data_IF_430470534389
#
_entry.id   IF_430470534389
#
_cell.length_a   1.000
_cell.length_b   1.000
_cell.length_c   1.000
_cell.angle_alpha   90.00
_cell.angle_beta   90.00
_cell.angle_gamma   90.00
#
_symmetry.space_group_name_H-M   'P 1'
#
loop_
_entity.id
_entity.type
_entity.pdbx_description
1 polymer ?
#
# COMPACT_ATOMS: atom_id res chain seq x y z
N UNK A 1 -27.73 -73.59 20.60
CA UNK A 1 -27.17 -74.58 21.92
C UNK A 1 -26.00 -73.62 22.13
N UNK A 2 -25.47 -72.28 22.61
CA UNK A 2 -24.16 -71.86 23.20
C UNK A 2 -23.93 -70.61 22.54
N UNK A 3 -24.63 -69.16 22.91
CA UNK A 3 -24.18 -68.32 23.03
C UNK A 3 -22.42 -68.17 23.33
N UNK A 4 -21.15 -67.33 23.40
CA UNK A 4 -20.85 -66.78 23.85
C UNK A 4 -20.40 -64.93 23.06
N UNK A 5 -20.78 -64.52 24.27
CA UNK A 5 -20.10 -63.05 24.33
C UNK A 5 -19.15 -62.45 24.25
N UNK A 6 -18.48 -62.07 23.14
CA UNK A 6 -17.24 -61.64 23.40
C UNK A 6 -17.37 -59.99 23.41
N UNK A 7 -16.94 -59.20 24.89
CA UNK A 7 -16.88 -58.19 25.66
C UNK A 7 -15.58 -57.85 24.88
N UNK A 8 -15.30 -57.03 23.94
CA UNK A 8 -14.16 -56.52 23.60
C UNK A 8 -13.83 -55.35 24.00
N UNK A 9 -12.99 -55.68 25.21
CA UNK A 9 -12.11 -54.74 26.32
C UNK A 9 -11.22 -53.82 25.22
N UNK A 10 -11.83 -52.40 25.21
CA UNK A 10 -11.08 -51.55 24.05
C UNK A 10 -9.79 -51.33 25.40
N UNK A 11 -8.60 -51.25 24.79
CA UNK A 11 -7.46 -50.92 26.24
C UNK A 11 -7.47 -49.71 26.27
N UNK A 12 -7.44 -49.08 28.07
CA UNK A 12 -7.41 -47.97 28.62
C UNK A 12 -6.30 -47.40 28.12
N UNK A 13 -5.15 -48.14 27.45
CA UNK A 13 -3.99 -47.74 27.22
C UNK A 13 -3.97 -46.42 25.73
N UNK A 14 -4.52 -46.57 25.13
CA UNK A 14 -4.92 -45.04 23.88
C UNK A 14 -5.19 -43.94 24.76
N UNK A 15 -5.51 -43.68 25.44
CA UNK A 15 -5.93 -42.85 26.23
C UNK A 15 -5.28 -41.98 26.95
N UNK A 16 -4.00 -42.69 27.43
CA UNK A 16 -2.77 -41.77 28.36
C UNK A 16 -1.58 -41.30 27.41
N UNK A 17 -1.70 -41.92 26.16
CA UNK A 17 -0.32 -41.81 24.88
C UNK A 17 -0.73 -40.45 24.40
N UNK A 18 -1.95 -39.61 24.76
CA UNK A 18 -2.62 -38.43 23.83
C UNK A 18 -1.89 -37.22 25.20
N UNK A 19 -1.32 -37.53 26.16
CA UNK A 19 -1.46 -36.23 27.01
C UNK A 19 0.11 -36.04 27.72
N UNK A 20 0.80 -37.05 26.25
CA UNK A 20 2.38 -36.87 26.81
C UNK A 20 3.25 -36.85 25.26
N UNK A 21 2.14 -36.18 24.39
CA UNK A 21 3.14 -35.61 23.78
C UNK A 21 2.92 -33.80 23.84
N UNK A 22 3.68 -33.03 24.54
CA UNK A 22 3.40 -31.76 24.40
C UNK A 22 2.64 -30.53 23.63
N UNK A 23 1.38 -30.98 23.40
CA UNK A 23 0.62 -30.40 22.51
C UNK A 23 0.25 -28.65 23.30
N UNK A 24 0.74 -27.59 22.98
CA UNK A 24 0.04 -26.72 23.60
C UNK A 24 -1.19 -26.71 23.13
N UNK A 25 -1.89 -25.79 24.26
CA UNK A 25 -3.89 -26.01 23.71
C UNK A 25 -3.93 -26.05 22.83
N UNK A 26 -4.64 -26.66 22.70
CA UNK A 26 -5.70 -26.95 21.05
C UNK A 26 -5.99 -25.88 20.29
N UNK A 27 -5.73 -25.59 19.13
CA UNK A 27 -5.68 -24.15 18.69
C UNK A 27 -6.69 -23.91 17.66
N UNK A 28 -7.80 -23.26 18.52
CA UNK A 28 -9.65 -23.19 17.97
C UNK A 28 -9.56 -22.31 16.91
N UNK A 29 -9.85 -23.21 16.08
CA UNK A 29 -10.33 -22.68 14.67
C UNK A 29 -11.46 -22.41 14.42
N UNK A 30 -12.00 -21.06 14.29
CA UNK A 30 -13.20 -20.74 14.05
C UNK A 30 -13.38 -20.69 12.58
N UNK A 31 -13.90 -21.45 11.86
CA UNK A 31 -14.16 -21.24 10.15
C UNK A 31 -15.58 -20.84 9.56
N UNK A 32 -16.27 -19.89 9.90
CA UNK A 32 -17.34 -19.59 9.42
C UNK A 32 -17.26 -19.13 8.30
N UNK A 33 -16.06 -18.64 7.45
CA UNK A 33 -15.73 -18.38 6.12
C UNK A 33 -15.25 -19.57 5.93
N UNK A 34 -16.23 -20.57 5.84
CA UNK A 34 -15.81 -22.15 5.22
C UNK A 34 -15.83 -21.92 3.64
N UNK A 35 -14.77 -21.50 3.13
CA UNK A 35 -14.75 -21.89 1.11
C UNK A 35 -15.56 -22.96 0.70
N UNK A 36 -16.74 -22.50 0.02
CA UNK A 36 -17.42 -22.87 -0.60
C UNK A 36 -16.60 -24.05 -1.86
N UNK A 37 -15.80 -23.53 -2.09
CA UNK A 37 -14.93 -24.46 -2.94
C UNK A 37 -13.22 -24.73 -2.52
N UNK A 38 -13.43 -25.75 -2.65
CA UNK A 38 -12.06 -26.33 -2.07
C UNK A 38 -10.71 -25.97 -3.21
N UNK A 39 -9.80 -25.59 -3.05
CA UNK A 39 -8.93 -25.45 -3.93
C UNK A 39 -7.63 -26.22 -3.19
N UNK A 40 -6.77 -26.88 -4.78
CA UNK A 40 -5.18 -27.33 -3.32
C UNK A 40 -4.26 -26.57 -3.54
N UNK A 41 -3.52 -26.58 -2.49
CA UNK A 41 -2.00 -25.49 -2.23
C UNK A 41 -1.57 -25.31 -3.70
N UNK A 42 -1.32 -26.23 -4.39
CA UNK A 42 -0.83 -25.55 -5.36
C UNK A 42 -1.90 -24.83 -6.51
N UNK A 43 -3.00 -25.28 -6.88
CA UNK A 43 -4.58 -24.20 -7.32
C UNK A 43 -4.73 -22.89 -6.82
N UNK A 44 -4.23 -22.84 -5.48
CA UNK A 44 -4.06 -21.31 -4.69
C UNK A 44 -3.07 -21.08 -4.65
N UNK A 45 -1.89 -21.15 -5.23
CA UNK A 45 -0.32 -20.61 -5.22
C UNK A 45 -0.54 -20.14 -6.74
N UNK A 46 -0.89 -21.06 -7.78
CA UNK A 46 -1.11 -20.63 -9.21
C UNK A 46 -2.04 -19.08 -9.45
N UNK A 47 -3.37 -19.37 -8.13
CA UNK A 47 -4.36 -18.07 -8.46
C UNK A 47 -3.59 -17.05 -7.30
N UNK A 48 -3.00 -17.55 -6.37
CA UNK A 48 -2.55 -16.38 -5.93
C UNK A 48 -1.35 -15.65 -6.55
N UNK A 49 -0.87 -16.07 -7.53
CA UNK A 49 0.49 -15.10 -8.97
C UNK A 49 -0.90 -14.62 -10.15
N UNK A 50 -1.97 -15.34 -10.28
CA UNK A 50 -2.88 -14.71 -10.64
C UNK A 50 -3.71 -13.33 -10.20
N UNK A 51 -2.68 -12.40 -10.27
CA UNK A 51 -2.86 -10.80 -10.21
C UNK A 51 -3.79 -10.83 -11.46
N UNK A 52 -4.43 -9.46 -11.27
CA UNK A 52 -5.54 -8.59 -12.76
C UNK A 52 -4.45 -8.78 -13.74
N UNK A 53 -4.81 -9.25 -14.76
CA UNK A 53 -3.96 -9.47 -15.94
C UNK A 53 -3.66 -7.80 -16.66
N UNK A 54 -2.64 -7.04 -17.16
CA UNK A 54 -2.97 -5.83 -17.61
C UNK A 54 -3.76 -6.34 -18.54
N UNK A 55 -4.53 -4.87 -18.80
CA UNK A 55 -5.84 -4.75 -20.01
C UNK A 55 -4.50 -4.01 -21.10
N UNK A 56 -5.00 -4.63 -22.50
CA UNK A 56 -4.35 -4.33 -23.93
C UNK A 56 -4.47 -2.44 -24.03
N UNK A 57 -3.00 -2.33 -23.47
CA UNK A 57 -2.82 -0.79 -23.46
C UNK A 57 -1.45 -0.78 -24.18
N UNK A 58 -0.98 0.92 -24.34
CA UNK A 58 -0.01 1.06 -24.90
C UNK A 58 0.90 1.09 -24.00
N UNK A 59 0.83 1.46 -22.71
CA UNK A 59 2.15 1.55 -21.64
C UNK A 59 3.18 0.43 -21.94
N UNK A 60 4.61 0.78 -21.77
CA UNK A 60 5.58 -0.16 -21.26
C UNK A 60 5.45 -0.41 -20.43
N UNK A 61 5.60 0.16 -19.07
CA UNK A 61 5.36 -0.17 -17.83
C UNK A 61 4.15 0.10 -17.34
N UNK A 62 3.57 -0.69 -16.13
CA UNK A 62 2.65 -0.57 -14.80
C UNK A 62 2.53 -1.22 -13.85
N UNK A 63 2.38 -0.53 -12.71
CA UNK A 63 2.15 -0.85 -11.57
C UNK A 63 1.12 -0.28 -10.90
N UNK A 64 0.32 -1.03 -10.18
CA UNK A 64 -1.10 -0.91 -8.84
C UNK A 64 -0.69 -1.21 -8.18
N UNK A 65 -0.45 -0.41 -6.99
CA UNK A 65 -0.16 -0.93 -5.45
C UNK A 65 -1.33 -0.06 -4.47
N UNK A 66 -1.80 -0.80 -3.57
CA UNK A 66 -2.41 -0.39 -2.49
C UNK A 66 -1.61 0.06 -1.34
N UNK A 67 -1.64 0.90 -0.59
CA UNK A 67 -0.87 1.85 0.70
C UNK A 67 -1.46 1.08 1.91
N UNK A 68 -2.09 0.86 2.00
CA UNK A 68 -2.77 -0.03 3.33
C UNK A 68 -2.46 -1.11 3.24
N UNK A 69 -2.53 -2.13 2.56
CA UNK A 69 -2.10 -3.24 2.61
C UNK A 69 -0.99 -3.66 1.75
N UNK A 70 -0.35 -2.97 1.06
CA UNK A 70 1.50 -2.84 0.80
C UNK A 70 1.36 -4.03 -0.48
N UNK A 71 -0.08 -4.11 -0.94
CA UNK A 71 -0.20 -5.20 -2.23
C UNK A 71 0.07 -4.21 -3.77
N UNK A 72 0.72 -5.31 -4.28
CA UNK A 72 0.56 -4.88 -5.74
C UNK A 72 -0.71 -5.91 -6.59
N UNK A 73 -1.79 -4.82 -6.84
CA UNK A 73 -2.52 -5.16 -7.96
C UNK A 73 -2.36 -5.67 -8.98
N UNK A 74 -2.15 -5.06 -9.65
CA UNK A 74 -1.71 -4.70 -10.99
C UNK A 74 -0.02 -4.51 -11.67
N UNK A 75 0.75 -5.59 -12.00
CA UNK A 75 1.92 -4.68 -12.98
C UNK A 75 2.33 -5.91 -14.15
N UNK A 76 3.24 -4.77 -14.68
CA UNK A 76 3.80 -5.01 -16.15
C UNK A 76 5.03 -4.59 -16.18
N UNK A 77 5.93 -5.37 -16.34
CA UNK A 77 7.22 -4.62 -16.49
C UNK A 77 7.95 -3.28 -15.61
N UNK A 78 7.60 -3.67 -14.07
CA UNK A 78 7.66 -2.95 -13.30
C UNK A 78 8.94 -2.21 -13.11
N UNK A 79 9.74 -2.90 -12.82
CA UNK A 79 11.68 -3.19 -13.04
C UNK A 79 12.31 -2.67 -14.27
N UNK A 80 11.46 -2.16 -15.66
CA UNK A 80 11.83 -2.02 -16.66
C UNK A 80 12.58 -0.47 -16.49
N UNK A 81 14.05 -0.28 -16.99
CA UNK A 81 14.39 1.07 -16.82
C UNK A 81 14.12 1.52 -18.12
N UNK A 82 13.04 2.90 -17.57
CA UNK A 82 12.57 4.06 -18.91
C UNK A 82 12.92 5.43 -18.64
N UNK A 83 12.88 6.26 -19.48
CA UNK A 83 13.03 7.77 -19.00
C UNK A 83 12.15 8.15 -18.52
N UNK A 84 12.26 8.89 -17.20
CA UNK A 84 11.29 9.44 -16.34
C UNK A 84 10.52 10.37 -16.79
N UNK A 85 11.23 11.21 -17.61
CA UNK A 85 10.86 12.76 -17.81
C UNK A 85 10.58 13.35 -16.50
N UNK A 86 9.38 14.20 -16.64
CA UNK A 86 9.14 15.25 -15.67
C UNK A 86 8.54 14.23 -14.27
N UNK A 87 8.74 13.32 -13.91
CA UNK A 87 8.57 12.12 -13.15
C UNK A 87 9.84 12.77 -11.88
N UNK A 88 11.28 12.46 -12.39
CA UNK A 88 12.84 13.00 -12.20
C UNK A 88 12.32 14.07 -10.80
N UNK A 89 11.24 15.02 -10.81
CA UNK A 89 10.76 16.10 -10.07
C UNK A 89 10.22 15.84 -9.31
N UNK A 90 9.70 14.09 -8.65
CA UNK A 90 9.60 13.85 -7.57
C UNK A 90 10.96 13.65 -6.36
N UNK A 91 12.12 12.90 -7.15
CA UNK A 91 13.05 12.74 -6.20
C UNK A 91 13.97 14.38 -5.95
N UNK A 92 13.32 15.21 -6.90
CA UNK A 92 14.11 16.68 -6.24
C UNK A 92 12.97 17.63 -5.20
N UNK A 93 11.73 17.45 -5.23
CA UNK A 93 10.64 17.37 -4.40
C UNK A 93 10.72 16.84 -3.11
N UNK A 94 11.34 15.40 -2.87
CA UNK A 94 11.98 14.93 -1.80
C UNK A 94 12.99 15.56 -1.12
N UNK A 95 13.80 15.55 -1.75
CA UNK A 95 15.52 16.22 -1.16
C UNK A 95 15.11 17.56 -0.65
N UNK A 96 14.06 18.44 -1.46
CA UNK A 96 13.75 19.83 -0.94
C UNK A 96 13.16 19.95 -0.05
N UNK A 97 12.02 18.66 0.54
CA UNK A 97 10.48 18.61 1.60
C UNK A 97 11.99 17.79 2.73
N UNK A 98 12.59 16.75 2.51
CA UNK A 98 13.68 16.26 3.66
C UNK A 98 15.05 17.47 4.78
N UNK A 99 14.57 18.54 3.66
CA UNK A 99 15.89 19.50 4.32
C UNK A 99 15.30 21.01 5.51
N UNK A 100 13.86 20.86 4.67
CA UNK A 100 12.17 21.45 5.97
C UNK A 100 12.83 23.30 6.00
N UNK A 101 13.27 24.06 4.61
CA UNK A 101 13.76 25.09 4.91
C UNK A 101 12.63 25.47 3.72
N UNK A 102 11.20 25.57 3.80
CA UNK A 102 10.40 25.85 3.28
C UNK A 102 10.11 27.65 3.07
N UNK A 103 10.53 28.11 4.10
CA UNK A 103 10.56 29.77 4.10
C UNK A 103 11.62 30.17 3.66
N UNK A 104 13.00 29.33 3.18
CA UNK A 104 13.84 30.04 2.60
C UNK A 104 13.51 31.01 1.06
N UNK A 105 14.29 32.43 0.86
CA UNK A 105 14.07 33.17 -0.15
C UNK A 105 15.20 32.81 -0.82
N UNK A 106 14.50 32.25 -2.18
CA UNK A 106 15.51 32.05 -3.61
C UNK A 106 15.32 32.60 -3.99
N UNK A 107 16.41 33.97 -5.29
CA UNK A 107 16.35 34.80 -5.85
C UNK A 107 16.85 33.79 -7.02
N UNK A 108 15.97 33.83 -8.22
CA UNK A 108 16.05 33.29 -9.72
C UNK A 108 17.21 33.98 -10.08
N UNK A 109 17.96 32.78 -10.63
CA UNK A 109 18.90 33.15 -11.68
C UNK A 109 18.60 32.87 -13.34
N UNK A 110 19.74 33.65 -14.01
CA UNK A 110 19.36 33.12 -15.62
C UNK A 110 19.42 32.01 -15.55
N UNK A 111 20.24 31.28 -15.33
CA UNK A 111 20.66 29.74 -14.93
C UNK A 111 19.32 29.09 -15.15
N UNK A 112 18.46 29.57 -14.04
CA UNK A 112 17.11 28.49 -13.93
C UNK A 112 16.26 28.52 -15.07
N UNK A 113 16.32 29.81 -15.63
CA UNK A 113 15.09 29.83 -16.68
C UNK A 113 15.43 29.07 -17.72
N UNK A 114 15.35 27.94 -17.72
CA UNK A 114 15.02 26.50 -18.46
C UNK A 114 13.71 26.73 -19.29
N UNK A 115 14.00 26.15 -20.84
CA UNK A 115 12.49 26.09 -22.10
C UNK A 115 11.66 25.08 -21.09
N UNK A 116 10.59 24.68 -22.44
CA UNK A 116 9.41 23.88 -22.00
C UNK A 116 8.71 24.36 -20.93
N UNK A 117 8.11 23.40 -20.19
CA UNK A 117 7.03 23.38 -19.29
C UNK A 117 7.69 24.46 -17.90
N UNK A 118 7.34 25.61 -17.70
CA UNK A 118 7.34 26.91 -16.84
C UNK A 118 6.41 26.97 -15.68
N UNK A 119 7.17 27.71 -14.60
CA UNK A 119 6.31 28.34 -13.94
C UNK A 119 5.70 29.64 -14.21
N UNK A 120 7.28 30.12 -15.17
CA UNK A 120 7.00 31.57 -15.76
C UNK A 120 8.11 32.69 -15.18
N UNK A 121 8.88 31.83 -14.30
CA UNK A 121 9.57 32.80 -13.49
C UNK A 121 10.73 33.66 -14.29
N UNK A 122 10.95 35.24 -13.65
CA UNK A 122 11.52 35.78 -14.21
C UNK A 122 13.27 36.60 -13.28
N UNK A 123 14.14 36.59 -13.93
CA UNK A 123 15.55 36.32 -13.63
C UNK A 123 15.63 37.87 -13.01
N UNK A 124 16.41 37.81 -10.80
CA UNK A 124 15.96 38.36 -10.20
C UNK A 124 14.83 38.27 -9.37
N UNK A 125 13.95 37.63 -9.49
CA UNK A 125 12.28 37.35 -8.95
C UNK A 125 12.84 36.94 -7.51
N UNK A 126 12.06 36.77 -6.48
CA UNK A 126 12.48 36.37 -5.02
C UNK A 126 11.83 35.49 -4.64
N UNK A 127 10.97 34.03 -4.42
CA UNK A 127 10.52 33.43 -4.12
C UNK A 127 10.68 32.60 -2.59
N UNK A 128 9.94 32.37 -2.14
CA UNK A 128 9.89 31.15 -1.00
C UNK A 128 9.74 29.58 -2.15
N UNK A 129 10.79 28.55 -0.95
CA UNK A 129 10.99 27.15 -1.20
C UNK A 129 9.58 27.21 -1.26
N UNK A 130 9.07 26.87 -0.67
CA UNK A 130 7.12 26.44 -0.86
C UNK A 130 6.39 27.31 -1.93
N UNK A 131 6.61 28.08 -2.70
CA UNK A 131 6.09 28.37 -3.80
C UNK A 131 6.78 27.86 -4.87
N UNK A 132 8.15 27.66 -5.34
CA UNK A 132 8.69 27.34 -6.10
C UNK A 132 8.23 25.71 -6.18
N UNK A 133 7.65 24.82 -5.21
CA UNK A 133 7.25 23.53 -5.33
C UNK A 133 6.20 23.60 -5.80
N UNK A 134 5.24 24.46 -5.36
CA UNK A 134 3.90 24.82 -5.89
C UNK A 134 4.30 24.86 -7.38
N UNK A 135 5.25 26.11 -8.35
CA UNK A 135 5.85 25.97 -9.40
C UNK A 135 6.27 24.39 -10.14
N UNK A 136 7.43 24.01 -9.54
CA UNK A 136 7.53 22.68 -9.78
C UNK A 136 6.63 21.53 -10.27
N UNK A 137 5.89 21.50 -9.18
CA UNK A 137 4.51 20.15 -9.01
C UNK A 137 3.50 20.32 -10.07
N UNK A 138 2.95 21.73 -9.97
CA UNK A 138 1.35 21.48 -10.63
C UNK A 138 1.80 21.94 -12.04
N UNK A 139 2.19 22.94 -12.67
CA UNK A 139 2.68 22.94 -13.96
C UNK A 139 3.68 22.21 -14.74
N UNK A 140 4.79 21.61 -13.86
CA UNK A 140 5.61 20.88 -14.06
C UNK A 140 6.94 22.04 -14.53
N UNK A 141 6.90 23.13 -13.67
CA UNK A 141 7.61 23.65 -13.93
C UNK A 141 9.56 23.26 -13.49
N UNK A 142 10.22 24.23 -15.22
CA UNK A 142 11.71 23.38 -15.22
C UNK A 142 12.45 24.48 -14.80
N UNK A 143 11.98 25.54 -14.48
CA UNK A 143 12.53 26.55 -13.83
C UNK A 143 12.69 26.45 -12.33
N UNK A 144 11.55 25.99 -11.88
CA UNK A 144 11.27 26.38 -10.20
C UNK A 144 12.25 25.12 -10.23
N UNK A 145 12.28 24.02 -10.83
CA UNK A 145 13.25 22.74 -10.29
C UNK A 145 14.57 23.05 -10.29
N UNK A 146 15.06 23.85 -11.37
CA UNK A 146 16.67 24.28 -11.43
C UNK A 146 16.86 25.28 -10.54
N UNK A 147 16.16 26.01 -9.74
CA UNK A 147 16.38 26.76 -8.82
C UNK A 147 16.29 26.39 -7.57
N UNK A 148 15.03 25.53 -7.23
CA UNK A 148 15.33 24.16 -5.99
C UNK A 148 16.09 23.73 -5.85
N UNK A 149 16.91 23.65 -6.72
CA UNK A 149 18.14 22.39 -6.95
C UNK A 149 19.53 22.98 -6.68
N UNK A 150 19.14 24.53 -7.42
CA UNK A 150 20.74 25.24 -7.05
C UNK A 150 20.73 25.88 -5.97
N UNK A 151 19.30 25.92 -5.28
CA UNK A 151 19.00 26.40 -3.88
C UNK A 151 19.54 25.31 -2.79
N UNK A 152 19.07 24.39 -3.15
CA UNK A 152 19.48 22.96 -2.11
C UNK A 152 21.13 22.78 -2.30
N UNK A 153 21.75 22.62 -3.23
CA UNK A 153 23.41 22.38 -3.17
C UNK A 153 24.09 23.24 -3.64
N UNK A 154 23.98 24.55 -3.74
CA UNK A 154 24.51 25.55 -4.27
C UNK A 154 25.07 25.23 -5.94
N UNK A 155 25.13 24.24 -6.50
CA UNK A 155 24.94 23.95 -8.06
C UNK A 155 23.80 23.30 -8.49
N UNK A 156 23.74 22.72 -9.77
CA UNK A 156 22.87 21.29 -10.40
C UNK A 156 23.57 20.07 -10.03
N UNK A 157 24.59 20.23 -10.84
CA UNK A 157 25.63 19.30 -10.48
C UNK A 157 25.37 18.32 -9.09
N UNK A 158 25.98 19.09 -8.15
CA UNK A 158 26.14 18.72 -6.48
C UNK A 158 24.73 18.34 -6.24
N UNK A 159 23.50 18.82 -6.82
CA UNK A 159 22.05 18.50 -6.43
C UNK A 159 21.97 16.96 -7.19
N UNK A 160 22.25 16.72 -8.45
CA UNK A 160 22.40 15.99 -9.07
C UNK A 160 22.98 14.54 -8.23
N UNK A 161 24.06 14.80 -8.03
CA UNK A 161 24.86 13.87 -6.49
C UNK A 161 24.22 13.29 -5.82
N UNK A 162 23.27 14.18 -5.20
CA UNK A 162 22.68 14.25 -4.04
C UNK A 162 21.14 13.15 -4.12
N UNK A 163 21.05 13.35 -5.69
CA UNK A 163 19.94 12.56 -6.04
C UNK A 163 19.78 11.27 -6.28
N UNK A 164 21.10 10.83 -7.04
CA UNK A 164 21.51 10.03 -7.10
C UNK A 164 22.02 8.50 -5.56
N UNK A 165 22.66 9.48 -4.74
CA UNK A 165 22.77 9.22 -3.51
C UNK A 165 21.80 8.51 -2.93
N UNK A 166 20.67 9.44 -2.65
CA UNK A 166 19.14 9.18 -1.91
C UNK A 166 18.75 7.86 -3.14
N UNK A 167 18.83 7.88 -4.49
CA UNK A 167 18.52 7.10 -4.73
C UNK A 167 18.98 5.55 -4.18
N UNK A 168 19.89 5.27 -4.45
CA UNK A 168 20.92 4.19 -3.66
C UNK A 168 20.10 3.95 -2.21
N UNK A 169 20.61 4.98 -1.35
CA UNK A 169 19.70 4.44 0.24
C UNK A 169 18.64 4.07 0.42
N UNK A 170 17.81 4.69 -0.99
CA UNK A 170 16.31 4.21 -1.24
C UNK A 170 16.18 2.89 -1.91
N UNK A 171 17.31 2.13 -2.15
CA UNK A 171 17.16 0.95 -3.02
C UNK A 171 16.49 1.07 -4.22
N UNK A 172 16.66 2.25 -4.62
CA UNK A 172 16.80 2.67 -6.12
C UNK A 172 17.21 1.99 -7.27
N UNK A 173 17.41 0.61 -7.65
CA UNK A 173 18.54 0.14 -8.18
C UNK A 173 18.43 0.30 -10.29
N UNK A 174 17.59 0.67 -10.50
CA UNK A 174 16.77 0.83 -11.81
C UNK A 174 16.95 2.44 -11.90
N UNK A 175 17.77 3.51 -11.14
CA UNK A 175 17.10 4.49 -11.56
C UNK A 175 18.56 5.42 -11.17
N UNK A 176 19.11 6.56 -12.26
CA UNK A 176 20.51 7.17 -12.52
C UNK A 176 19.48 8.21 -12.83
N UNK A 177 19.66 9.61 -12.80
CA UNK A 177 19.17 10.86 -12.92
C UNK A 177 20.44 11.81 -13.52
N UNK A 178 20.41 12.50 -14.36
CA UNK A 178 21.35 13.71 -14.87
C UNK A 178 20.67 14.95 -14.85
N UNK A 179 19.31 15.03 -14.38
CA UNK A 179 19.19 16.30 -14.35
C UNK A 179 18.17 16.58 -12.85
N UNK A 180 17.54 18.04 -12.56
CA UNK A 180 16.49 17.86 -11.22
C UNK A 180 15.17 17.87 -11.95
N UNK A 181 14.98 18.62 -13.65
CA UNK A 181 13.88 18.42 -13.70
C UNK A 181 13.34 17.25 -14.97
N UNK A 182 13.91 16.75 -15.27
CA UNK A 182 13.79 15.26 -16.20
C UNK A 182 13.88 15.43 -17.51
N UNK A 183 14.20 16.28 -17.71
CA UNK A 183 14.98 16.46 -19.36
C UNK A 183 15.68 15.45 -19.92
N UNK A 184 15.64 14.98 -21.17
CA UNK A 184 15.89 13.80 -21.96
C UNK A 184 17.36 14.34 -21.74
N UNK A 185 18.28 13.05 -21.14
CA UNK A 185 19.61 13.00 -21.09
C UNK A 185 20.73 11.46 -21.76
N UNK A 186 21.02 11.34 -22.02
CA UNK A 186 21.86 9.39 -22.54
C UNK A 186 21.99 8.99 -20.80
N UNK A 187 21.37 8.59 -20.78
CA UNK A 187 21.62 7.00 -19.35
C UNK A 187 20.34 7.42 -18.11
N UNK A 188 19.34 8.31 -18.65
CA UNK A 188 18.88 9.10 -17.48
C UNK A 188 17.44 8.22 -17.35
N UNK A 189 17.09 7.17 -16.62
CA UNK A 189 16.14 6.11 -16.27
C UNK A 189 15.68 6.33 -14.96
N UNK A 190 14.26 5.89 -14.36
CA UNK A 190 13.59 5.32 -13.81
C UNK A 190 12.60 4.06 -14.16
N UNK A 191 12.68 2.92 -12.95
CA UNK A 191 11.17 1.82 -12.79
C UNK A 191 10.02 2.59 -12.00
N UNK A 192 8.69 2.15 -12.35
CA UNK A 192 7.56 1.86 -12.05
C UNK A 192 7.66 1.89 -10.24
N UNK A 193 8.81 0.86 -10.13
CA UNK A 193 8.60 -0.01 -8.82
C UNK A 193 9.75 1.11 -8.23
N UNK A 194 10.61 1.71 -8.60
CA UNK A 194 11.45 3.04 -7.76
C UNK A 194 10.71 4.51 -7.85
N UNK A 195 10.00 4.32 -8.73
CA UNK A 195 9.24 6.25 -8.64
C UNK A 195 8.21 5.31 -7.72
N UNK A 196 7.69 4.25 -7.22
CA UNK A 196 6.78 3.96 -5.92
C UNK A 196 7.29 4.67 -4.71
N UNK A 197 8.70 3.67 -4.60
CA UNK A 197 9.68 3.61 -3.79
C UNK A 197 9.40 5.53 -3.08
N UNK A 198 9.25 6.73 -3.91
CA UNK A 198 9.45 7.72 -4.04
C UNK A 198 8.04 8.22 -3.44
N UNK A 199 7.60 7.86 -4.12
CA UNK A 199 5.80 7.96 -3.99
C UNK A 199 4.93 7.77 -2.51
N UNK A 200 5.74 6.87 -2.28
CA UNK A 200 4.86 6.49 -0.66
C UNK A 200 6.19 7.11 0.47
N UNK A 201 7.33 7.86 0.14
CA UNK A 201 7.83 8.81 1.12
C UNK A 201 7.33 10.30 0.87
N UNK A 202 6.96 10.64 -0.20
CA UNK A 202 6.23 11.86 -0.61
C UNK A 202 4.91 11.67 0.18
N UNK A 203 4.20 10.84 -0.13
CA UNK A 203 3.09 10.90 0.58
C UNK A 203 2.25 11.26 1.88
N UNK A 204 3.77 10.92 2.70
CA UNK A 204 3.68 11.43 4.01
C UNK A 204 3.78 12.81 4.37
N UNK A 205 4.11 13.53 3.41
CA UNK A 205 4.35 14.99 3.48
C UNK A 205 2.77 15.72 3.51
N UNK A 206 2.23 16.53 4.22
CA UNK A 206 1.07 16.89 4.02
C UNK A 206 0.88 17.95 2.59
N UNK A 207 2.12 19.07 2.54
CA UNK A 207 1.79 19.64 1.64
C UNK A 207 2.24 19.21 0.09
N UNK A 208 2.91 18.21 0.15
CA UNK A 208 2.78 17.46 -1.28
C UNK A 208 2.05 16.83 -1.25
N UNK A 209 1.13 16.24 -0.36
CA UNK A 209 -0.53 15.89 -1.07
C UNK A 209 -1.38 17.06 -1.73
N UNK A 210 -1.19 18.26 -0.72
CA UNK A 210 -2.13 19.18 -0.90
C UNK A 210 -1.68 19.62 -2.32
N UNK A 211 -0.13 20.00 -2.91
CA UNK A 211 -0.22 20.35 -3.93
C UNK A 211 -0.51 19.43 -5.32
N UNK A 212 -0.22 18.29 -4.89
CA UNK A 212 -0.45 17.69 -6.24
C UNK A 212 -1.58 16.87 -6.59
N UNK A 213 -2.82 17.29 -5.37
CA UNK A 213 -4.42 17.08 -5.44
C UNK A 213 -5.16 18.44 -5.91
N UNK A 214 -4.09 19.36 -6.07
CA UNK A 214 -4.04 20.81 -6.44
C UNK A 214 -4.49 20.91 -8.15
N UNK A 215 -5.65 21.34 -8.74
CA UNK A 215 -6.13 21.68 -9.96
C UNK A 215 -5.30 22.77 -10.86
N UNK A 216 -5.84 24.04 -9.88
CA UNK A 216 -5.45 25.72 -10.47
C UNK A 216 -4.83 26.21 -9.00
N UNK A 217 -4.05 27.08 -8.84
CA UNK A 217 -3.54 27.66 -7.81
C UNK A 217 -2.49 29.26 -7.89
N UNK A 218 -2.57 30.08 -7.42
CA UNK A 218 -1.54 30.78 -7.48
C UNK A 218 -0.64 31.21 -6.58
N UNK A 219 0.79 31.43 -6.79
CA UNK A 219 1.83 31.10 -6.17
C UNK A 219 2.37 32.59 -6.75
N UNK A 220 3.05 33.24 -5.56
CA UNK A 220 3.63 34.23 -5.57
C UNK A 220 3.86 35.28 -7.07
N UNK A 221 2.13 35.51 -7.73
CA UNK A 221 1.49 36.15 -8.38
C UNK A 221 1.57 35.53 -9.93
N UNK A 222 2.12 34.02 -9.84
CA UNK A 222 1.67 33.14 -11.00
C UNK A 222 0.39 32.18 -10.74
N UNK A 223 -0.09 32.25 -11.92
CA UNK A 223 -0.95 31.30 -12.42
C UNK A 223 -0.48 29.69 -12.39
N UNK A 224 -0.81 28.62 -12.02
CA UNK A 224 -0.33 27.56 -11.81
C UNK A 224 -1.93 26.43 -12.18
N UNK A 225 -2.10 25.95 -13.02
CA UNK A 225 -2.50 24.65 -14.04
C UNK A 225 -2.17 23.64 -13.94
N UNK A 226 -2.35 22.69 -13.25
CA UNK A 226 -2.10 21.35 -13.51
C UNK A 226 -1.98 20.56 -14.82
N UNK A 227 -0.71 19.67 -14.74
CA UNK A 227 -0.57 18.89 -16.17
C UNK A 227 -1.84 17.69 -16.21
N UNK A 228 -2.24 17.07 -14.73
CA UNK A 228 -2.89 15.97 -14.84
C UNK A 228 -4.47 16.16 -14.58
N UNK A 229 -4.58 15.81 -16.25
CA UNK A 229 -6.25 15.65 -16.11
C UNK A 229 -7.29 15.48 -15.88
N UNK A 230 -7.06 14.10 -14.76
CA UNK A 230 -7.48 12.85 -14.09
C UNK A 230 -7.67 13.82 -13.44
N UNK A 231 -7.31 15.09 -12.25
CA UNK A 231 -7.82 15.32 -11.02
C UNK A 231 -9.50 15.94 -11.30
N UNK A 232 -9.51 16.58 -12.06
CA UNK A 232 -10.94 16.64 -12.40
C UNK A 232 -11.92 16.15 -13.26
N UNK A 233 -11.36 15.17 -14.00
CA UNK A 233 -12.15 13.74 -14.64
C UNK A 233 -11.96 12.62 -14.55
N UNK A 234 -11.64 12.48 -13.13
CA UNK A 234 -12.28 11.01 -12.72
C UNK A 234 -11.86 11.01 -11.08
N UNK A 235 -13.31 10.72 -11.18
CA UNK A 235 -13.38 10.57 -9.15
C UNK A 235 -12.87 9.65 -8.53
N UNK A 236 -11.94 10.64 -7.68
CA UNK A 236 -11.14 10.10 -6.25
C UNK A 236 -9.93 10.30 -6.65
N UNK A 237 -9.67 10.48 -8.02
CA UNK A 237 -8.35 11.26 -8.15
C UNK A 237 -7.53 12.41 -7.43
N UNK A 238 -6.42 12.22 -6.83
CA UNK A 238 -6.41 12.81 -5.42
C UNK A 238 -4.59 13.64 -6.00
N UNK A 239 -4.23 13.11 -7.23
CA UNK A 239 -2.58 13.31 -7.82
C UNK A 239 -2.24 12.36 -8.91
N UNK A 240 -1.06 12.40 -9.35
CA UNK A 240 0.47 12.61 -8.58
C UNK A 240 1.09 13.61 -9.65
N UNK A 241 1.94 13.02 -10.51
CA UNK A 241 2.68 13.79 -12.03
C UNK A 241 2.50 13.36 -12.72
N UNK A 242 2.68 14.06 -13.96
CA UNK A 242 2.73 13.74 -15.24
C UNK A 242 4.48 13.57 -16.03
N UNK A 243 4.19 13.02 -17.15
CA UNK A 243 6.13 13.34 -17.41
C UNK A 243 5.94 13.08 -18.86
N UNK A 244 6.25 13.92 -19.84
CA UNK A 244 6.37 13.84 -21.25
C UNK A 244 7.66 13.97 -22.03
N UNK A 245 8.41 13.76 -22.46
CA UNK A 245 9.49 13.93 -23.27
C UNK A 245 9.57 13.03 -24.56
N UNK A 246 10.22 13.27 -26.13
CA UNK A 246 10.15 12.07 -27.19
C UNK A 246 10.72 11.12 -26.63
N UNK A 247 11.84 10.55 -26.16
CA UNK A 247 12.16 9.63 -25.28
C UNK A 247 11.13 8.58 -24.31
N UNK A 248 10.72 9.58 -23.62
CA UNK A 248 10.08 8.34 -22.74
C UNK A 248 8.47 8.21 -22.98
N UNK A 249 7.92 9.29 -24.07
CA UNK A 249 6.63 8.83 -24.36
C UNK A 249 5.91 10.02 -23.25
N UNK A 250 4.97 8.85 -23.14
CA UNK A 250 3.77 9.62 -22.09
C UNK A 250 3.70 9.04 -20.68
N UNK A 251 4.10 9.48 -19.57
CA UNK A 251 4.22 8.88 -18.23
C UNK A 251 2.86 9.75 -17.45
N UNK A 252 2.48 8.74 -16.42
CA UNK A 252 1.13 9.36 -15.17
C UNK A 252 1.81 8.72 -14.13
N UNK A 253 1.61 9.17 -13.01
CA UNK A 253 1.54 8.53 -12.10
C UNK A 253 -0.11 9.05 -11.37
N UNK A 254 -0.86 8.12 -10.82
CA UNK A 254 -2.11 8.96 -10.16
C UNK A 254 -2.15 8.22 -9.12
N UNK A 255 -2.83 9.24 -8.24
CA UNK A 255 -3.23 8.42 -6.72
C UNK A 255 -4.79 8.66 -6.73
N UNK A 256 -5.47 7.32 -6.44
CA UNK A 256 -6.48 7.21 -6.12
C UNK A 256 -7.08 6.93 -4.76
N UNK A 257 -7.86 7.87 -4.59
CA UNK A 257 -8.59 7.75 -2.83
C UNK A 257 -10.05 6.98 -2.99
N UNK A 258 -9.98 5.92 -3.02
CA UNK A 258 -11.59 5.21 -3.15
C UNK A 258 -12.13 4.93 -1.27
N UNK A 259 -13.13 4.53 -0.74
CA UNK A 259 -13.88 4.50 0.58
C UNK A 259 -12.96 4.69 1.36
N UNK A 260 -12.06 5.58 1.47
CA UNK A 260 -11.13 6.21 2.45
C UNK A 260 -9.69 5.57 2.32
N UNK A 261 -9.26 5.00 1.43
CA UNK A 261 -8.36 4.07 0.80
C UNK A 261 -7.09 4.67 -0.03
N UNK A 262 -6.43 4.23 -0.01
CA UNK A 262 -5.45 5.44 -0.92
C UNK A 262 -4.38 4.03 -2.41
N UNK A 263 -5.26 4.41 -3.15
CA UNK A 263 -3.94 3.48 -4.56
C UNK A 263 -3.00 4.33 -5.06
N UNK A 264 -2.04 3.86 -5.57
CA UNK A 264 -1.10 4.23 -6.71
C UNK A 264 -1.38 3.51 -7.59
N UNK A 265 -1.43 4.34 -8.82
CA UNK A 265 -1.65 3.75 -10.38
C UNK A 265 -0.29 4.25 -11.31
N UNK A 266 0.85 3.47 -11.85
CA UNK A 266 1.82 4.45 -12.29
C UNK A 266 1.51 3.45 -14.11
N UNK A 267 1.65 4.34 -14.97
CA UNK A 267 1.51 4.18 -16.58
C UNK A 267 2.53 4.64 -17.18
N UNK A 268 4.09 3.88 -17.08
CA UNK A 268 5.04 4.60 -18.20
C UNK A 268 5.12 4.50 -19.93
N UNK A 269 5.83 5.32 -20.71
CA UNK A 269 5.99 4.82 -21.97
C UNK A 269 4.76 4.67 -22.78
N UNK A 270 3.41 5.25 -21.83
CA UNK A 270 2.60 5.14 -23.01
C UNK A 270 2.29 6.05 -24.28
N UNK A 271 1.58 5.56 -24.79
CA UNK A 271 1.08 6.78 -26.19
C UNK A 271 -0.51 7.49 -25.73
N UNK A 272 -1.40 7.36 -24.70
CA UNK A 272 -2.27 8.25 -24.33
C UNK A 272 -2.31 7.92 -22.69
N UNK A 273 -1.84 8.50 -22.01
CA UNK A 273 -1.79 8.35 -20.81
C UNK A 273 -2.69 8.15 -20.08
N UNK A 274 -3.91 8.99 -20.09
CA UNK A 274 -4.71 8.73 -19.63
C UNK A 274 -5.88 8.09 -20.00
N UNK A 275 -6.03 7.53 -21.40
CA UNK A 275 -6.64 6.29 -22.13
C UNK A 275 -6.10 5.21 -21.19
N UNK A 276 -4.89 5.02 -21.47
CA UNK A 276 -4.54 3.67 -20.59
C UNK A 276 -4.33 3.64 -19.00
N UNK A 277 -4.69 4.91 -18.40
CA UNK A 277 -4.52 5.03 -17.33
C UNK A 277 -6.32 4.64 -16.58
N UNK A 278 -7.29 5.30 -17.76
CA UNK A 278 -8.18 4.68 -17.37
C UNK A 278 -8.87 3.03 -17.28
N UNK A 279 -8.12 2.54 -18.23
CA UNK A 279 -8.50 1.21 -18.13
C UNK A 279 -7.91 0.42 -17.57
N UNK A 280 -6.02 1.06 -16.88
CA UNK A 280 -5.98 0.00 -15.38
C UNK A 280 -7.12 0.67 -14.55
N UNK A 281 -7.47 1.57 -14.12
CA UNK A 281 -8.17 1.51 -13.13
C UNK A 281 -9.51 0.99 -12.91
N UNK A 282 -9.78 1.05 -13.99
CA UNK A 282 -11.28 0.56 -14.03
C UNK A 282 -11.04 -1.60 -14.06
N UNK A 283 -10.13 -1.77 -14.47
CA UNK A 283 -9.50 -3.02 -14.38
C UNK A 283 -9.70 -3.87 -12.83
N UNK A 284 -8.78 -2.42 -12.02
CA UNK A 284 -8.42 -2.83 -11.09
C UNK A 284 -9.92 -2.66 -10.11
N UNK A 285 -10.91 -1.53 -10.18
CA UNK A 285 -11.97 -1.60 -9.25
C UNK A 285 -13.01 -2.95 -9.77
N UNK A 286 -13.05 -3.61 -10.68
CA UNK A 286 -13.76 -4.35 -11.25
C UNK A 286 -12.91 -5.92 -10.94
N UNK A 287 -12.14 -6.27 -10.03
CA UNK A 287 -11.66 -7.37 -9.35
C UNK A 287 -11.75 -7.26 -8.40
N UNK A 288 -11.04 -5.75 -7.17
CA UNK A 288 -11.02 -5.95 -6.24
C UNK A 288 -11.77 -5.01 -5.48
N UNK A 289 -11.92 -4.93 -4.04
CA UNK A 289 -13.20 -4.62 -3.37
C UNK A 289 -12.74 -4.83 -1.90
N UNK A 290 -13.01 -3.72 -0.76
CA UNK A 290 -12.49 -3.87 0.14
C UNK A 290 -13.47 -4.27 1.13
N UNK A 291 -12.84 -5.28 1.96
CA UNK A 291 -13.80 -6.22 2.60
C UNK A 291 -13.54 -6.11 4.41
N UNK A 292 -14.28 -5.68 5.23
CA UNK A 292 -14.07 -5.19 6.82
C UNK A 292 -14.26 -6.35 7.63
N UNK A 293 -13.17 -6.50 8.23
CA UNK A 293 -12.59 -7.88 9.46
C UNK A 293 -13.13 -7.13 10.45
N UNK A 294 -14.66 -8.27 10.78
CA UNK A 294 -14.73 -7.90 12.04
C UNK A 294 -15.32 -9.45 12.41
N UNK A 295 -15.77 -9.36 13.32
CA UNK A 295 -15.94 -11.05 14.03
C UNK A 295 -17.61 -11.29 13.57
N UNK A 296 -17.75 -12.75 13.20
CA UNK A 296 -18.70 -12.82 12.49
C UNK A 296 -20.58 -12.95 13.76
N UNK A 297 -21.06 -11.89 13.03
CA UNK A 297 -22.45 -11.51 13.74
C UNK A 297 -22.88 -13.09 14.34
N UNK A 298 -22.35 -13.88 13.87
CA UNK A 298 -23.44 -15.18 14.59
C UNK A 298 -22.52 -16.20 15.28
N UNK A 299 -22.91 -16.74 16.45
CA UNK A 299 -22.25 -17.63 17.31
C UNK A 299 -21.58 -18.34 16.46
N UNK A 300 -20.17 -19.22 16.61
CA UNK A 300 -19.54 -19.81 16.11
C UNK A 300 -19.18 -21.03 17.01
N UNK A 301 -19.57 -22.08 16.38
CA UNK A 301 -18.38 -23.01 16.95
C UNK A 301 -17.57 -22.75 18.07
N UNK A 302 -16.87 -21.94 18.11
CA UNK A 302 -15.91 -22.07 19.69
C UNK A 302 -16.97 -20.52 20.41
N UNK A 303 -17.91 -19.78 20.18
CA UNK A 303 -18.39 -19.17 21.07
C UNK A 303 -19.46 -20.25 21.46
N UNK A 304 -20.02 -20.94 21.31
CA UNK A 304 -20.83 -22.48 21.97
C UNK A 304 -19.79 -23.55 22.95
N UNK A 305 -18.36 -23.06 22.32
CA UNK A 305 -17.63 -23.72 23.49
C UNK A 305 -17.25 -22.75 24.77
N UNK A 306 -17.57 -22.12 24.59
CA UNK A 306 -17.36 -20.87 25.78
C UNK A 306 -18.99 -20.30 26.56
N UNK A 307 -20.26 -20.92 26.01
CA UNK A 307 -21.15 -21.04 26.64
C UNK A 307 -21.06 -21.56 28.08
N UNK A 308 -21.99 -21.56 28.63
CA UNK A 308 -21.78 -22.60 29.51
C UNK A 308 -21.59 -23.31 30.23
N UNK A 309 -21.46 -24.32 29.20
CA UNK A 309 -21.35 -26.00 28.87
C UNK A 309 -20.37 -26.06 28.15
N UNK A 310 -19.44 -25.21 27.33
CA UNK A 310 -18.10 -25.29 27.19
C UNK A 310 -16.99 -24.53 27.87
N UNK A 311 -17.83 -23.50 28.73
CA UNK A 311 -16.91 -22.86 29.88
C UNK A 311 -16.99 -23.87 30.76
N UNK A 312 -17.41 -24.75 31.31
CA UNK A 312 -16.96 -26.12 32.32
C UNK A 312 -16.29 -26.58 31.51
N UNK A 313 -16.36 -27.10 30.47
CA UNK A 313 -14.92 -28.29 30.22
C UNK A 313 -13.82 -27.62 30.26
N UNK A 314 -13.86 -26.01 29.78
CA UNK A 314 -12.32 -25.60 29.84
C UNK A 314 -12.13 -25.12 31.33
N UNK A 315 -13.09 -24.98 32.09
CA UNK A 315 -12.81 -24.93 33.33
C UNK A 315 -12.12 -26.29 34.66
N UNK A 316 -12.25 -27.24 34.03
CA UNK A 316 -11.83 -28.67 34.50
C UNK A 316 -10.65 -28.76 33.86
N UNK A 317 -10.43 -28.63 32.19
CA UNK A 317 -8.87 -28.53 32.26
C UNK A 317 -8.27 -27.92 32.75
N UNK A 318 -8.70 -26.08 33.13
CA UNK A 318 -7.65 -25.20 33.39
C UNK A 318 -8.17 -24.37 34.70
N UNK A 319 -9.52 -24.47 35.38
CA UNK A 319 -9.89 -23.28 35.50
C UNK A 319 -10.02 -21.76 35.53
N UNK A 320 -10.10 -21.91 33.92
CA UNK A 320 -10.17 -20.75 33.61
C UNK A 320 -11.97 -20.26 33.01
N UNK A 321 -12.40 -19.26 33.28
CA UNK A 321 -13.47 -18.29 33.27
C UNK A 321 -13.55 -17.61 32.35
N UNK A 322 -14.18 -17.40 31.10
CA UNK A 322 -13.98 -16.95 30.00
C UNK A 322 -15.35 -16.33 29.45
N UNK A 323 -16.04 -15.32 29.49
CA UNK A 323 -17.12 -15.38 28.91
C UNK A 323 -16.62 -14.62 27.14
N UNK A 324 -16.78 -14.93 25.89
CA UNK A 324 -16.85 -15.12 25.05
C UNK A 324 -17.20 -13.48 24.49
N UNK A 325 -18.73 -12.78 25.02
CA UNK A 325 -19.34 -11.52 25.26
C UNK A 325 -18.55 -10.26 25.63
N UNK A 326 -17.27 -11.02 26.38
CA UNK A 326 -16.65 -9.91 27.27
C UNK A 326 -15.22 -9.87 26.49
N UNK A 327 -15.16 -10.56 25.29
CA UNK A 327 -13.90 -10.17 24.30
C UNK A 327 -14.32 -8.75 23.43
N UNK A 328 -13.09 -7.93 23.99
CA UNK A 328 -13.15 -6.46 23.20
C UNK A 328 -12.57 -7.05 21.58
N UNK A 329 -12.71 -6.53 20.47
CA UNK A 329 -11.99 -6.63 19.32
C UNK A 329 -11.08 -6.00 18.48
N UNK A 330 -11.50 -4.70 19.15
CA UNK A 330 -10.84 -3.67 19.00
C UNK A 330 -11.67 -2.54 17.61
N UNK A 331 -10.78 -1.95 17.02
CA UNK A 331 -11.39 -1.23 15.88
C UNK A 331 -11.54 -2.17 14.73
N UNK A 332 -12.28 -2.43 13.89
CA UNK A 332 -12.66 -2.69 12.20
C UNK A 332 -11.89 -2.25 11.54
N UNK A 333 -11.13 -2.99 10.74
CA UNK A 333 -10.17 -2.40 9.26
C UNK A 333 -10.49 -3.52 8.56
N UNK A 334 -10.01 -2.90 7.43
CA UNK A 334 -10.69 -3.12 5.91
C UNK A 334 -9.41 -4.02 5.23
N UNK A 335 -9.65 -4.85 4.37
CA UNK A 335 -8.37 -5.96 3.72
C UNK A 335 -9.14 -5.47 2.22
N UNK A 336 -7.98 -4.89 0.82
CA UNK A 336 -8.60 -5.45 -0.43
C UNK A 336 -8.01 -6.60 -0.95
N UNK A 337 -9.16 -7.16 -1.29
CA UNK A 337 -9.57 -8.61 -1.81
C UNK A 337 -10.24 -8.66 -3.07
N UNK A 338 -9.46 -9.61 -3.91
CA UNK A 338 -10.46 -10.07 -4.86
C UNK A 338 -11.98 -11.13 -4.71
N UNK A 339 -12.61 -11.03 -5.65
CA UNK A 339 -13.69 -11.79 -5.60
C UNK A 339 -13.66 -13.81 -5.06
N UNK A 340 -12.36 -14.23 -5.59
CA UNK A 340 -12.00 -15.45 -5.39
C UNK A 340 -11.49 -15.47 -3.87
N UNK A 341 -10.68 -14.91 -3.50
CA UNK A 341 -9.90 -13.96 -2.22
C UNK A 341 -10.48 -14.03 -0.99
N UNK A 342 -11.82 -13.29 -1.34
CA UNK A 342 -13.15 -13.19 -0.32
C UNK A 342 -13.62 -14.59 0.38
N UNK A 343 -13.50 -15.35 -0.70
CA UNK A 343 -14.22 -16.82 -0.93
C UNK A 343 -13.49 -17.95 -0.04
N UNK A 344 -12.58 -17.51 -0.13
CA UNK A 344 -10.65 -18.41 0.57
C UNK A 344 -10.26 -17.49 2.04
N UNK A 345 -10.60 -15.99 2.72
CA UNK A 345 -10.70 -15.68 3.34
C UNK A 345 -10.75 -16.45 4.80
N UNK A 346 -9.46 -17.05 5.65
CA UNK A 346 -10.33 -18.00 6.93
C UNK A 346 -9.60 -17.02 8.26
N UNK A 347 -10.90 -17.18 9.11
CA UNK A 347 -10.55 -16.23 10.78
C UNK A 347 -10.05 -17.31 11.57
N UNK A 348 -8.96 -17.05 12.14
CA UNK A 348 -8.36 -17.99 13.23
C UNK A 348 -8.62 -17.23 14.19
N UNK A 349 -9.26 -17.85 15.58
CA UNK A 349 -9.02 -17.28 16.70
C UNK A 349 -8.39 -18.09 17.89
N UNK A 350 -7.42 -17.09 18.28
CA UNK A 350 -6.09 -17.61 18.85
C UNK A 350 -6.27 -17.44 20.60
N UNK A 351 -6.93 -17.59 21.08
CA UNK A 351 -6.83 -17.47 23.19
C UNK A 351 -5.46 -17.59 23.50
N UNK A 352 -5.06 -16.56 24.38
CA UNK A 352 -3.10 -17.21 25.04
C UNK A 352 -4.07 -16.88 26.41
N UNK A 353 -4.71 -17.76 27.40
CA UNK A 353 -4.93 -18.12 28.88
C UNK A 353 -3.49 -17.39 29.78
N UNK A 354 -4.23 -16.89 30.74
CA UNK A 354 -3.58 -16.05 31.29
C UNK A 354 -2.18 -16.61 32.38
N UNK A 355 -1.26 -16.50 32.89
CA UNK A 355 -1.03 -17.35 33.68
C UNK A 355 -1.80 -17.75 35.14
N UNK A 356 -2.77 -16.42 35.68
CA UNK A 356 -3.14 -16.44 36.86
C UNK A 356 -4.33 -17.61 36.45
N UNK A 357 -4.82 -18.30 35.29
CA UNK A 357 -5.86 -19.23 34.68
C UNK A 357 -6.97 -18.25 34.88
N UNK A 358 -7.15 -17.19 35.34
CA UNK A 358 -8.23 -16.16 35.32
C UNK A 358 -7.85 -14.96 34.87
N UNK A 359 -8.87 -14.35 33.39
CA UNK A 359 -8.82 -13.41 32.74
C UNK A 359 -9.51 -11.79 33.66
N UNK A 360 -8.98 -10.70 33.45
CA UNK A 360 -10.00 -9.68 34.45
C UNK A 360 -9.77 -8.16 32.87
N UNK A 361 -10.52 -7.62 32.73
CA UNK A 361 -10.87 -6.49 32.25
C UNK A 361 -9.80 -5.62 31.48
N UNK A 362 -9.35 -5.48 30.58
CA UNK A 362 -8.37 -4.63 29.99
C UNK A 362 -7.28 -5.64 29.64
N UNK A 363 -7.30 -7.38 29.81
CA UNK A 363 -6.20 -8.06 29.57
C UNK A 363 -5.97 -8.73 28.59
N UNK A 364 -5.06 -8.75 27.34
CA UNK A 364 -5.27 -9.53 26.16
C UNK A 364 -5.51 -10.87 26.26
N UNK A 365 -6.81 -11.17 25.62
CA UNK A 365 -7.04 -12.83 25.75
C UNK A 365 -6.42 -13.55 24.57
N UNK A 366 -5.48 -12.88 23.62
CA UNK A 366 -5.35 -13.56 21.91
C UNK A 366 -5.56 -12.49 21.06
N UNK A 367 -5.61 -13.31 19.86
CA UNK A 367 -5.57 -12.85 19.14
C UNK A 367 -6.30 -13.33 17.42
N UNK A 368 -7.05 -12.99 16.84
CA UNK A 368 -7.84 -12.86 15.34
C UNK A 368 -6.83 -12.70 14.50
N UNK A 369 -6.86 -13.93 13.50
CA UNK A 369 -5.39 -13.89 12.75
C UNK A 369 -6.43 -14.20 11.33
N UNK A 370 -6.54 -13.23 10.39
CA UNK A 370 -7.10 -13.64 8.98
C UNK A 370 -6.68 -13.95 7.80
N UNK A 371 -6.45 -15.82 7.21
CA UNK A 371 -5.53 -15.94 6.61
C UNK A 371 -6.12 -16.36 5.23
N UNK A 372 -5.72 -16.47 4.24
CA UNK A 372 -5.30 -16.25 2.76
C UNK A 372 -4.83 -17.34 2.29
N UNK A 373 -5.27 -18.61 1.83
CA UNK A 373 -4.64 -19.68 2.06
C UNK A 373 -3.57 -20.22 2.41
N UNK A 374 -3.28 -20.00 3.88
CA UNK A 374 -2.80 -20.03 4.74
C UNK A 374 -1.66 -19.21 5.23
N UNK A 375 -1.56 -18.35 4.56
CA UNK A 375 -0.88 -17.01 4.27
C UNK A 375 -1.92 -15.91 5.11
N UNK A 376 -0.77 -15.30 6.61
CA UNK A 376 -1.30 -14.26 7.31
C UNK A 376 -1.92 -12.93 6.34
N UNK A 377 -2.50 -12.70 6.80
CA UNK A 377 -2.88 -11.26 5.87
C UNK A 377 -3.17 -10.36 6.82
N UNK A 378 -3.71 -10.53 8.39
CA UNK A 378 -4.15 -9.34 8.67
C UNK A 378 -3.91 -9.83 10.62
N UNK A 379 -4.00 -9.41 11.56
CA UNK A 379 -4.23 -9.76 12.62
C UNK A 379 -5.09 -8.73 13.69
N UNK A 380 -5.70 -9.38 14.93
CA UNK A 380 -6.05 -8.14 15.08
C UNK A 380 -6.11 -8.58 16.97
N UNK A 381 -5.65 -7.77 17.90
CA UNK A 381 -5.74 -8.07 19.56
C UNK A 381 -6.96 -8.44 19.66
N UNK A 382 -7.36 -9.39 20.49
CA UNK A 382 -8.56 -9.69 21.41
C UNK A 382 -7.77 -9.05 22.72
N UNK A 383 -9.33 -8.39 23.54
CA UNK A 383 -9.28 -7.64 25.13
C UNK A 383 -10.44 -8.28 25.82
N UNK A 384 -9.83 -8.66 26.66
CA UNK A 384 -11.23 -8.33 27.57
C UNK A 384 -11.62 -7.52 28.11
N UNK A 385 -13.45 -7.42 28.05
CA UNK A 385 -13.79 -6.33 28.38
C UNK A 385 -13.93 -5.94 30.15
#
# INVERSE_FOLDING_TARGET
>A
MTDRNLLRVFPLWCLIAFFLCGFGPPTMVDRDLAPRQRYTVGQLGQIQQARVPPPDVSAVSILVYDLETGRVLMKKAEQLPVSPASLAKLMTALLVLEQDRLSDLVTIQRADLVGEAAMGLSEGEELFVEELLWGMLIPSGNDAAMALARHHSSTVESFVANMNLRAGDLGMHNTLFHNPNGFDADGQVSSAQDLLTLIKLLWAYPLFREIVGTSAATAAGHELLTTNRLLESYPGINGVKTGTTAQSGQSLIAGLEEDGHQLFALVLGSVDRYHDMRLVLQAVRGKYGWVPLHLPERPTALDRLFDSEGNRWFLRAGGISVDPAALDVGPIFEVLLSGWERQELQVFRRLHPPPSGMWAAGMPAGVLEWRLGGTLIATQRLIVE
#
